data_IF_034832067149
#
_entry.id   IF_034832067149
#
_cell.length_a   1.000
_cell.length_b   1.000
_cell.length_c   1.000
_cell.angle_alpha   90.00
_cell.angle_beta   90.00
_cell.angle_gamma   90.00
#
_symmetry.space_group_name_H-M   'P 1'
#
loop_
_entity.id
_entity.type
_entity.pdbx_description
1 polymer ?
#
# COMPACT_ATOMS: atom_id res chain seq x y z
N UNK A 1 -15.84 -38.43 -29.86
CA UNK A 1 -14.84 -37.87 -28.49
C UNK A 1 -16.11 -37.01 -27.69
N UNK A 2 -16.70 -37.69 -26.77
CA UNK A 2 -17.84 -36.99 -26.00
C UNK A 2 -17.07 -35.75 -24.71
N UNK A 3 -16.96 -34.31 -25.01
CA UNK A 3 -16.41 -33.45 -24.10
C UNK A 3 -17.47 -33.60 -22.96
N UNK A 4 -17.06 -33.91 -21.64
CA UNK A 4 -18.18 -33.63 -20.46
C UNK A 4 -18.52 -31.95 -20.35
N UNK A 5 -19.42 -31.75 -20.07
CA UNK A 5 -19.80 -30.62 -19.84
C UNK A 5 -20.00 -30.82 -18.15
N UNK A 6 -18.88 -30.62 -17.15
CA UNK A 6 -18.58 -30.10 -15.72
C UNK A 6 -17.55 -29.17 -15.42
N UNK A 7 -17.43 -28.08 -15.56
CA UNK A 7 -16.92 -27.14 -15.19
C UNK A 7 -18.13 -25.94 -14.93
N UNK A 8 -18.99 -26.12 -13.67
CA UNK A 8 -19.87 -24.83 -12.93
C UNK A 8 -20.25 -25.35 -11.87
N UNK A 9 -19.37 -24.66 -11.04
CA UNK A 9 -19.76 -24.07 -9.66
C UNK A 9 -18.00 -24.64 -8.63
N UNK A 10 -17.73 -23.65 -7.90
CA UNK A 10 -16.65 -23.47 -7.31
C UNK A 10 -15.48 -22.90 -7.44
N UNK A 11 -14.94 -21.65 -7.44
CA UNK A 11 -15.18 -20.77 -6.28
C UNK A 11 -15.04 -19.37 -6.22
N UNK A 12 -16.23 -18.52 -5.80
CA UNK A 12 -16.03 -17.67 -5.43
C UNK A 12 -16.04 -17.76 -3.51
N UNK A 13 -15.07 -17.10 -3.10
CA UNK A 13 -14.40 -17.72 -1.84
C UNK A 13 -12.86 -16.61 -1.92
N UNK A 14 -12.93 -15.76 -1.47
CA UNK A 14 -11.66 -14.57 -1.57
C UNK A 14 -11.75 -13.22 -1.34
N UNK A 15 -12.98 -12.73 -1.13
CA UNK A 15 -12.87 -11.30 -1.02
C UNK A 15 -13.91 -10.66 0.18
N UNK A 16 -13.89 -10.95 1.51
CA UNK A 16 -15.12 -10.68 2.19
C UNK A 16 -14.34 -10.58 3.55
N UNK A 17 -13.33 -10.90 4.01
CA UNK A 17 -12.70 -10.58 4.97
C UNK A 17 -11.63 -9.31 5.93
N UNK A 18 -11.54 -8.05 4.89
CA UNK A 18 -11.29 -6.92 5.14
C UNK A 18 -12.84 -5.91 5.60
N UNK A 19 -13.62 -6.22 5.59
CA UNK A 19 -15.21 -4.95 5.73
C UNK A 19 -15.96 -5.52 7.30
N UNK A 20 -14.94 -6.27 8.01
CA UNK A 20 -16.24 -6.38 9.09
C UNK A 20 -15.62 -5.76 10.39
N UNK A 21 -15.31 -4.41 10.21
CA UNK A 21 -14.11 -3.55 11.48
C UNK A 21 -14.78 -2.20 11.77
N UNK A 22 -15.71 -1.78 11.40
CA UNK A 22 -16.43 -0.22 11.82
C UNK A 22 -17.96 -0.48 11.58
N UNK A 23 -18.46 -0.86 12.85
CA UNK A 23 -19.94 -0.52 12.94
C UNK A 23 -20.12 -1.04 14.71
N UNK A 24 -19.92 0.11 15.59
CA UNK A 24 -20.93 -0.01 16.91
C UNK A 24 -20.52 1.52 17.14
N UNK A 25 -21.48 2.37 17.37
CA UNK A 25 -22.30 3.56 18.40
C UNK A 25 -23.01 3.85 17.81
N UNK A 26 -24.62 3.52 17.93
CA UNK A 26 -25.54 4.37 17.93
C UNK A 26 -25.78 5.16 19.25
N UNK A 27 -26.10 6.22 19.54
CA UNK A 27 -26.64 6.74 20.42
C UNK A 27 -27.76 7.53 19.51
N UNK A 28 -29.24 7.08 20.04
CA UNK A 28 -30.31 7.84 19.80
C UNK A 28 -30.45 8.84 20.79
N UNK A 29 -31.58 10.40 20.48
CA UNK A 29 -31.99 10.99 21.26
C UNK A 29 -32.23 12.70 20.88
N UNK A 30 -33.50 12.52 20.64
CA UNK A 30 -34.00 14.20 21.47
C UNK A 30 -34.92 14.94 20.43
N UNK A 31 -36.01 15.13 20.09
CA UNK A 31 -37.16 15.47 19.37
C UNK A 31 -36.88 17.01 20.08
N UNK A 32 -38.01 17.72 19.48
CA UNK A 32 -38.55 19.05 19.67
C UNK A 32 -37.39 20.03 20.24
N UNK A 33 -37.77 21.31 19.34
CA UNK A 33 -39.33 22.37 19.31
C UNK A 33 -39.34 23.23 18.32
N UNK A 34 -40.34 23.69 18.46
CA UNK A 34 -41.22 24.97 17.30
C UNK A 34 -40.72 26.27 17.67
N UNK A 35 -39.91 27.05 17.04
CA UNK A 35 -40.61 28.16 17.57
C UNK A 35 -40.39 29.05 16.36
N UNK A 36 -41.64 30.08 16.34
CA UNK A 36 -42.11 30.68 15.19
C UNK A 36 -41.58 32.49 15.48
N UNK A 37 -41.07 32.98 14.19
CA UNK A 37 -40.43 34.13 13.86
C UNK A 37 -41.52 34.82 13.16
N UNK A 38 -41.96 36.25 13.48
CA UNK A 38 -43.15 36.81 12.34
C UNK A 38 -42.26 37.60 11.49
N UNK A 39 -43.21 37.65 10.41
CA UNK A 39 -43.87 38.34 8.98
C UNK A 39 -42.89 39.65 9.12
N UNK A 40 -42.21 40.46 8.49
CA UNK A 40 -41.70 41.81 8.63
C UNK A 40 -41.98 42.74 7.17
N UNK A 41 -42.31 43.67 6.44
CA UNK A 41 -42.98 44.16 5.34
C UNK A 41 -41.62 44.62 4.72
N UNK A 42 -42.11 44.63 3.49
CA UNK A 42 -41.17 45.31 1.99
C UNK A 42 -41.18 46.56 2.43
N UNK A 43 -39.78 46.77 2.19
CA UNK A 43 -39.41 48.16 1.75
C UNK A 43 -38.66 48.19 0.03
N UNK A 44 -39.22 48.55 -0.63
CA UNK A 44 -39.23 48.84 -2.25
C UNK A 44 -38.19 49.89 -2.05
N UNK A 45 -37.10 49.60 -2.20
CA UNK A 45 -36.56 51.05 -3.40
C UNK A 45 -35.44 50.64 -4.22
N UNK A 46 -35.50 51.18 -5.33
CA UNK A 46 -35.27 51.37 -6.91
C UNK A 46 -33.89 51.34 -6.81
N UNK A 47 -33.24 50.53 -7.49
CA UNK A 47 -31.75 50.52 -8.08
C UNK A 47 -31.03 49.75 -9.10
N UNK A 48 -31.91 50.38 -10.78
CA UNK A 48 -31.48 49.66 -11.62
C UNK A 48 -30.86 50.25 -12.34
N UNK A 49 -29.11 49.25 -12.62
CA UNK A 49 -28.24 49.14 -13.17
C UNK A 49 -26.84 48.72 -13.16
N UNK A 50 -27.29 47.72 -12.29
CA UNK A 50 -26.32 46.26 -11.29
C UNK A 50 -26.76 45.15 -11.83
N UNK A 51 -28.22 45.06 -12.24
CA UNK A 51 -28.69 43.75 -12.67
C UNK A 51 -27.72 43.08 -13.04
N UNK A 52 -27.38 43.37 -14.39
CA UNK A 52 -26.86 42.52 -15.49
C UNK A 52 -25.60 42.06 -15.09
N UNK A 53 -24.88 43.05 -14.89
CA UNK A 53 -23.30 42.34 -13.90
C UNK A 53 -23.72 41.73 -12.78
N UNK A 54 -24.36 41.43 -12.68
CA UNK A 54 -24.85 40.76 -11.55
C UNK A 54 -25.82 39.18 -11.65
N UNK A 55 -26.78 39.10 -12.78
CA UNK A 55 -26.95 37.80 -13.53
C UNK A 55 -25.84 37.16 -13.74
N UNK A 56 -25.15 37.62 -14.69
CA UNK A 56 -24.40 37.12 -15.27
C UNK A 56 -22.82 36.58 -14.26
N UNK A 57 -22.76 37.06 -13.42
CA UNK A 57 -22.27 36.62 -12.12
C UNK A 57 -23.11 35.58 -11.23
N UNK A 58 -24.59 35.83 -11.36
CA UNK A 58 -25.22 34.67 -10.31
C UNK A 58 -25.18 33.45 -11.40
N UNK A 59 -25.24 33.41 -12.82
CA UNK A 59 -25.39 32.47 -13.38
C UNK A 59 -24.33 31.31 -13.49
N UNK A 60 -23.12 32.09 -12.90
CA UNK A 60 -22.05 31.23 -12.81
C UNK A 60 -21.87 30.80 -11.86
N UNK A 61 -22.47 30.60 -10.33
CA UNK A 61 -22.46 30.64 -9.23
C UNK A 61 -22.95 29.30 -8.89
N UNK A 62 -24.15 28.54 -9.72
CA UNK A 62 -24.43 27.57 -9.68
C UNK A 62 -23.68 26.43 -10.24
N UNK A 63 -22.69 25.82 -9.78
CA UNK A 63 -22.43 24.86 -10.39
C UNK A 63 -23.20 23.82 -9.32
N UNK A 64 -24.58 23.56 -9.22
CA UNK A 64 -25.06 22.62 -8.81
C UNK A 64 -24.78 21.07 -8.84
N UNK A 65 -23.95 20.75 -9.38
CA UNK A 65 -23.42 19.31 -10.14
C UNK A 65 -22.95 19.05 -8.96
N UNK A 66 -23.51 17.12 -8.65
CA UNK A 66 -23.04 16.38 -7.68
C UNK A 66 -21.52 15.95 -8.17
N UNK A 67 -21.48 16.51 -9.56
CA UNK A 67 -20.11 15.57 -9.99
C UNK A 67 -19.48 16.38 -10.96
N UNK A 68 -18.36 16.76 -11.18
CA UNK A 68 -17.44 18.08 -11.97
C UNK A 68 -16.96 17.11 -12.98
N UNK A 69 -16.95 17.01 -14.20
CA UNK A 69 -16.05 16.82 -15.41
C UNK A 69 -15.08 17.39 -15.50
N UNK A 70 -13.72 16.37 -16.01
CA UNK A 70 -12.60 17.28 -16.26
C UNK A 70 -12.79 18.35 -17.30
N UNK A 71 -13.88 18.39 -18.08
CA UNK A 71 -14.17 19.35 -19.04
C UNK A 71 -14.44 20.83 -18.68
N UNK A 72 -15.35 20.17 -17.78
CA UNK A 72 -16.04 21.49 -16.66
C UNK A 72 -14.65 22.36 -16.06
N UNK A 73 -14.16 21.37 -15.41
CA UNK A 73 -13.01 22.13 -14.24
C UNK A 73 -12.00 22.61 -15.23
N UNK A 74 -11.89 22.69 -16.89
CA UNK A 74 -11.02 23.35 -17.43
C UNK A 74 -11.47 24.36 -17.82
N UNK A 75 -12.88 24.60 -17.87
CA UNK A 75 -13.19 26.34 -18.32
C UNK A 75 -13.29 27.27 -16.76
N UNK A 76 -12.87 26.34 -15.88
CA UNK A 76 -12.71 27.12 -14.37
C UNK A 76 -11.26 27.80 -14.69
N UNK A 77 -11.34 29.46 -14.32
CA UNK A 77 -9.61 29.90 -14.21
C UNK A 77 -9.20 29.43 -13.18
N UNK A 78 -8.19 29.48 -12.92
CA UNK A 78 -7.20 28.64 -11.90
C UNK A 78 -7.25 28.92 -10.53
N UNK A 79 -8.08 30.49 -9.91
CA UNK A 79 -8.39 30.95 -8.60
C UNK A 79 -10.01 30.24 -8.37
N UNK A 80 -10.45 30.09 -9.98
CA UNK A 80 -11.98 29.44 -9.87
C UNK A 80 -12.00 27.84 -9.15
N UNK A 81 -10.75 27.17 -9.75
CA UNK A 81 -10.54 25.76 -9.58
C UNK A 81 -10.13 25.96 -7.74
N UNK A 82 -9.04 26.45 -7.42
CA UNK A 82 -8.45 26.85 -6.18
C UNK A 82 -9.62 27.02 -5.09
N UNK A 83 -10.23 27.66 -5.25
CA UNK A 83 -11.74 27.85 -4.83
C UNK A 83 -12.35 26.86 -4.20
N UNK A 84 -13.35 26.55 -5.48
CA UNK A 84 -13.75 25.14 -5.55
C UNK A 84 -12.95 23.93 -5.04
N UNK A 85 -11.83 23.56 -5.28
CA UNK A 85 -11.09 22.55 -4.32
C UNK A 85 -11.14 22.97 -3.05
N UNK A 86 -11.22 24.41 -2.31
CA UNK A 86 -11.12 24.56 -0.96
C UNK A 86 -12.84 24.05 -0.36
N UNK A 87 -13.63 24.52 -1.14
CA UNK A 87 -14.98 24.22 -0.43
C UNK A 87 -15.39 22.78 -1.02
N UNK A 88 -14.48 21.65 -1.56
CA UNK A 88 -15.49 20.64 -1.85
C UNK A 88 -14.60 20.05 -0.81
N UNK A 89 -13.26 20.19 -0.54
CA UNK A 89 -12.23 19.58 0.13
C UNK A 89 -13.22 19.43 2.20
N UNK A 90 -14.07 20.70 1.62
CA UNK A 90 -14.68 20.54 3.19
C UNK A 90 -16.42 20.17 3.36
N UNK A 91 -16.63 19.13 2.10
CA UNK A 91 -18.16 18.72 2.15
C UNK A 91 -18.21 17.18 2.72
N UNK A 92 -19.12 17.64 4.01
CA UNK A 92 -19.45 15.87 4.44
C UNK A 92 -20.17 14.42 4.07
N UNK A 93 -20.13 14.92 2.41
CA UNK A 93 -20.34 13.97 1.68
C UNK A 93 -19.44 13.04 0.50
N UNK A 94 -18.50 12.23 1.08
CA UNK A 94 -17.52 11.66 0.99
C UNK A 94 -17.50 10.91 -0.52
N UNK A 95 -18.39 11.01 -1.35
CA UNK A 95 -18.49 10.33 -2.44
C UNK A 95 -18.89 11.44 -3.79
N UNK A 96 -19.36 12.55 -2.80
CA UNK A 96 -19.58 13.82 -3.69
C UNK A 96 -18.33 14.69 -3.83
N UNK A 97 -17.28 14.74 -2.25
CA UNK A 97 -16.33 15.06 -2.23
C UNK A 97 -15.37 14.61 -3.33
N UNK A 98 -15.43 13.43 -3.34
CA UNK A 98 -14.25 12.91 -4.26
C UNK A 98 -14.35 13.29 -5.45
N UNK A 99 -15.72 13.16 -6.30
CA UNK A 99 -16.36 13.55 -7.49
C UNK A 99 -15.78 14.52 -8.32
N UNK A 100 -15.83 15.54 -7.10
CA UNK A 100 -15.39 16.99 -7.31
C UNK A 100 -13.90 17.14 -7.46
N UNK A 101 -13.84 16.47 -6.29
CA UNK A 101 -11.72 16.89 -6.35
C UNK A 101 -11.22 16.21 -7.52
N UNK A 102 -11.51 15.19 -7.85
CA UNK A 102 -10.55 14.67 -8.62
C UNK A 102 -11.04 15.30 -10.37
N UNK A 103 -11.88 15.09 -10.41
CA UNK A 103 -12.22 16.90 -11.57
C UNK A 103 -11.61 17.92 -11.73
N UNK A 104 -11.47 18.06 -9.99
CA UNK A 104 -10.52 19.41 -10.18
C UNK A 104 -9.48 18.94 -10.41
N UNK A 105 -8.67 18.27 -9.74
CA UNK A 105 -6.94 18.00 -9.76
C UNK A 105 -6.78 17.51 -11.23
N UNK A 106 -7.93 16.31 -11.13
CA UNK A 106 -7.51 16.02 -13.37
C UNK A 106 -6.95 17.48 -14.09
N UNK A 107 -7.81 18.70 -13.85
CA UNK A 107 -7.53 20.08 -14.76
C UNK A 107 -6.24 20.99 -14.25
N UNK A 108 -6.04 20.50 -13.16
CA UNK A 108 -4.79 21.95 -12.84
C UNK A 108 -3.65 21.32 -13.55
N UNK A 109 -2.94 22.83 -13.81
CA UNK A 109 -1.55 22.84 -13.97
C UNK A 109 -0.48 22.17 -13.24
N UNK A 110 0.87 22.16 -13.43
CA UNK A 110 2.09 21.97 -12.37
C UNK A 110 1.59 23.02 -11.44
N UNK A 111 1.35 24.26 -11.25
CA UNK A 111 2.01 25.04 -10.27
C UNK A 111 -0.01 25.42 -9.21
N UNK A 112 -0.50 24.73 -10.03
CA UNK A 112 -1.98 24.55 -9.57
C UNK A 112 -1.37 23.56 -8.43
N UNK A 113 -0.83 22.21 -8.93
CA UNK A 113 -1.31 21.07 -8.16
C UNK A 113 -0.11 20.88 -6.66
N UNK A 114 0.60 22.14 -7.17
CA UNK A 114 2.10 22.29 -5.51
C UNK A 114 0.98 23.29 -4.81
N UNK A 115 0.18 23.77 -4.66
CA UNK A 115 -0.45 24.96 -3.63
C UNK A 115 -1.79 23.73 -3.04
N UNK A 116 -2.32 23.11 -3.94
CA UNK A 116 -3.44 22.35 -3.93
C UNK A 116 -3.17 21.44 -2.98
N UNK A 117 -2.27 21.09 -3.09
CA UNK A 117 -1.21 19.39 -2.41
C UNK A 117 -0.83 19.72 -0.81
N UNK A 118 -0.57 20.97 -0.88
CA UNK A 118 -0.16 22.11 0.10
C UNK A 118 -1.01 22.08 1.56
N UNK A 119 -2.26 23.24 0.53
CA UNK A 119 -3.96 23.23 0.95
C UNK A 119 -4.62 21.90 1.39
N UNK A 120 -4.58 20.52 0.45
CA UNK A 120 -4.93 19.66 0.90
C UNK A 120 -4.39 18.67 2.52
N UNK A 121 -3.02 18.74 2.42
CA UNK A 121 -2.43 18.22 3.49
C UNK A 121 -2.60 18.75 4.97
N UNK A 122 -2.67 19.87 4.82
CA UNK A 122 -2.94 20.71 6.06
C UNK A 122 -4.48 20.67 6.38
N UNK A 123 -5.27 20.57 5.68
CA UNK A 123 -6.84 20.19 5.47
C UNK A 123 -7.03 18.86 6.69
N UNK A 124 -6.24 17.88 5.63
CA UNK A 124 -6.16 16.51 6.40
C UNK A 124 -5.60 16.27 7.72
N UNK A 125 -4.24 17.41 8.42
CA UNK A 125 -4.02 17.49 9.28
C UNK A 125 -5.09 18.17 10.52
N UNK A 126 -5.66 18.76 10.52
CA UNK A 126 -7.01 19.13 10.71
C UNK A 126 -7.92 18.24 10.81
N UNK A 127 -7.65 17.17 10.88
CA UNK A 127 -8.60 15.99 10.99
C UNK A 127 -9.90 15.74 9.83
N UNK A 128 -9.71 16.50 8.70
CA UNK A 128 -10.58 15.93 7.69
C UNK A 128 -9.96 14.67 7.00
N UNK A 129 -10.33 13.44 7.17
CA UNK A 129 -9.86 12.70 6.34
C UNK A 129 -10.74 12.25 5.03
N UNK A 130 -9.63 12.18 3.49
CA UNK A 130 -9.96 11.94 2.32
C UNK A 130 -10.28 10.42 2.25
N UNK A 131 -11.35 10.31 1.19
CA UNK A 131 -11.38 8.67 0.56
C UNK A 131 -9.78 8.49 -0.42
N UNK A 132 -9.06 7.76 -0.10
CA UNK A 132 -7.86 6.97 -1.16
C UNK A 132 -8.18 7.43 -2.77
N UNK A 133 -9.05 7.50 -2.92
CA UNK A 133 -9.61 7.99 -4.53
C UNK A 133 -8.44 9.53 -4.77
N UNK A 134 -9.31 10.33 -3.50
CA UNK A 134 -8.48 11.67 -4.11
C UNK A 134 -7.76 11.68 -3.79
N UNK A 135 -6.68 11.02 -2.95
CA UNK A 135 -5.08 11.03 -3.00
C UNK A 135 -4.67 9.99 -4.15
N UNK A 136 -5.17 9.30 -4.45
CA UNK A 136 -4.67 8.37 -5.62
C UNK A 136 -5.15 9.17 -7.19
N UNK A 137 -6.29 10.35 -7.37
CA UNK A 137 -6.19 10.98 -8.54
C UNK A 137 -5.24 12.09 -8.08
N UNK A 138 -4.62 12.95 -7.06
CA UNK A 138 -3.64 13.75 -7.05
C UNK A 138 -2.48 13.27 -7.51
N UNK A 139 -1.79 11.80 -7.22
CA UNK A 139 -0.78 11.62 -7.36
C UNK A 139 -0.73 11.13 -8.69
N UNK A 140 -1.56 10.69 -9.44
CA UNK A 140 -1.64 10.09 -10.77
C UNK A 140 -1.47 11.50 -11.85
N UNK A 141 -2.28 12.30 -11.48
CA UNK A 141 -2.15 13.69 -11.96
C UNK A 141 -1.04 14.16 -11.57
N UNK A 142 -0.15 14.42 -10.84
CA UNK A 142 1.50 14.73 -10.21
C UNK A 142 2.31 14.42 -10.84
N UNK A 143 2.15 12.60 -11.00
CA UNK A 143 2.57 12.01 -12.26
C UNK A 143 2.66 12.53 -13.49
N UNK A 144 1.65 12.61 -14.19
CA UNK A 144 1.39 13.35 -15.01
C UNK A 144 1.75 14.52 -15.88
N UNK A 145 1.76 15.77 -15.02
CA UNK A 145 1.96 16.86 -15.02
C UNK A 145 3.47 17.29 -14.34
N UNK A 146 4.02 16.75 -13.50
CA UNK A 146 5.06 17.26 -13.03
C UNK A 146 5.93 16.09 -11.90
N UNK A 147 6.05 15.34 -12.12
CA UNK A 147 6.51 13.85 -11.39
C UNK A 147 8.03 13.82 -11.16
N UNK A 148 8.61 15.10 -11.34
CA UNK A 148 10.04 15.43 -10.62
C UNK A 148 9.67 16.12 -9.81
N UNK A 149 8.70 17.00 -9.79
CA UNK A 149 7.96 18.05 -8.24
C UNK A 149 7.67 17.66 -7.76
N UNK A 150 6.73 16.54 -8.07
CA UNK A 150 6.22 15.64 -6.91
C UNK A 150 7.19 14.72 -5.92
N UNK A 151 8.00 14.08 -6.81
CA UNK A 151 9.39 13.90 -5.62
C UNK A 151 10.09 14.52 -4.83
N UNK A 152 10.47 15.78 -5.44
CA UNK A 152 10.87 16.92 -4.81
C UNK A 152 10.12 17.37 -3.41
N UNK A 153 9.22 17.20 -3.81
CA UNK A 153 7.74 17.75 -2.51
C UNK A 153 7.76 16.04 -1.46
N UNK A 154 8.46 15.28 -1.90
CA UNK A 154 8.20 13.68 -1.11
C UNK A 154 9.63 13.79 -0.10
N UNK A 155 10.36 14.62 -0.92
CA UNK A 155 11.99 14.48 -0.51
C UNK A 155 12.17 15.68 0.88
N UNK A 156 10.95 16.59 1.01
CA UNK A 156 10.94 17.74 1.93
C UNK A 156 10.20 17.22 3.17
N UNK A 157 9.49 15.65 2.77
CA UNK A 157 8.69 15.33 4.09
C UNK A 157 7.16 15.45 3.74
N UNK A 158 7.14 15.87 2.86
CA UNK A 158 5.44 16.52 2.27
C UNK A 158 5.34 15.69 1.31
N UNK A 159 4.15 15.05 1.46
CA UNK A 159 3.52 14.56 0.44
C UNK A 159 3.47 12.94 0.09
N UNK A 160 3.98 12.41 -0.99
CA UNK A 160 4.10 10.45 -0.91
C UNK A 160 4.13 9.75 0.16
N UNK A 161 3.73 9.82 1.23
CA UNK A 161 4.11 8.90 2.67
C UNK A 161 3.82 7.18 2.40
N UNK A 162 3.53 7.02 1.14
CA UNK A 162 3.51 5.42 1.18
C UNK A 162 3.77 4.93 0.53
N UNK A 163 3.80 3.71 -0.02
CA UNK A 163 4.32 3.10 -1.28
C UNK A 163 3.39 2.80 -2.54
N UNK A 164 2.31 2.87 -2.12
CA UNK A 164 0.61 3.08 -3.09
C UNK A 164 0.82 4.41 -3.61
N UNK A 165 1.48 5.31 -2.71
CA UNK A 165 1.27 6.85 -3.22
C UNK A 165 2.20 6.86 -4.50
N UNK A 166 3.40 6.35 -4.17
CA UNK A 166 4.48 6.10 -5.37
C UNK A 166 4.09 5.75 -6.30
N UNK A 167 3.31 4.49 -6.11
CA UNK A 167 2.89 3.58 -7.38
C UNK A 167 1.83 4.39 -8.40
N UNK A 168 0.42 5.18 -7.69
CA UNK A 168 0.03 6.28 -8.14
C UNK A 168 0.62 7.01 -9.26
N UNK A 169 1.59 7.84 -8.42
CA UNK A 169 2.37 8.87 -9.08
C UNK A 169 3.08 8.14 -10.66
N UNK A 170 3.59 6.82 -10.42
CA UNK A 170 4.34 6.50 -11.72
C UNK A 170 3.61 6.22 -12.97
N UNK A 171 1.98 5.31 -12.16
CA UNK A 171 1.58 5.29 -13.23
C UNK A 171 0.98 6.71 -13.75
N UNK A 172 0.98 7.74 -13.41
CA UNK A 172 0.75 9.03 -14.17
C UNK A 172 1.56 9.65 -15.42
N UNK A 173 3.06 8.93 -14.76
CA UNK A 173 4.22 8.98 -15.20
C UNK A 173 4.30 8.45 -16.45
N UNK A 174 4.02 7.14 -16.52
CA UNK A 174 4.09 6.04 -17.27
C UNK A 174 3.56 6.17 -18.71
N UNK A 175 1.67 7.08 -17.92
CA UNK A 175 0.99 7.06 -18.92
C UNK A 175 1.30 8.63 -20.35
N UNK A 176 2.13 9.44 -19.64
CA UNK A 176 2.62 10.76 -20.53
C UNK A 176 4.01 10.68 -21.14
N UNK A 177 5.16 10.00 -20.10
CA UNK A 177 6.20 9.19 -20.59
C UNK A 177 6.98 8.44 -20.35
N UNK A 178 6.50 7.47 -20.51
CA UNK A 178 6.83 6.34 -20.18
C UNK A 178 8.72 6.32 -20.45
N UNK A 179 9.30 6.80 -21.30
CA UNK A 179 10.36 6.73 -21.58
C UNK A 179 11.41 7.44 -20.33
N UNK A 180 11.02 8.15 -19.83
CA UNK A 180 11.50 9.27 -18.70
C UNK A 180 11.35 8.19 -17.14
N UNK A 181 9.94 8.27 -17.27
CA UNK A 181 9.64 7.14 -16.32
C UNK A 181 10.71 5.51 -15.95
N UNK A 182 10.85 4.90 -16.80
CA UNK A 182 11.78 4.29 -17.03
C UNK A 182 12.85 3.96 -16.49
N UNK A 183 13.60 5.51 -17.80
CA UNK A 183 14.91 5.99 -17.20
C UNK A 183 15.11 6.01 -15.91
N UNK A 184 13.83 6.62 -14.79
CA UNK A 184 14.11 7.23 -13.98
C UNK A 184 14.14 6.20 -12.88
N UNK A 185 13.27 4.84 -13.33
CA UNK A 185 13.14 3.89 -12.24
C UNK A 185 14.72 2.65 -11.98
N UNK A 186 15.09 3.39 -13.51
CA UNK A 186 16.65 2.07 -13.43
C UNK A 186 17.86 2.61 -12.40
N UNK A 187 17.46 4.02 -11.83
CA UNK A 187 18.49 4.97 -11.13
C UNK A 187 18.73 3.65 -10.35
N UNK A 188 20.70 4.13 -9.74
CA UNK A 188 20.87 2.89 -8.21
C UNK A 188 20.48 4.39 -7.26
N UNK A 189 20.48 3.51 -5.92
CA UNK A 189 20.30 4.19 -4.92
C UNK A 189 18.94 4.47 -4.13
N UNK A 190 18.15 4.24 -5.16
CA UNK A 190 16.54 4.84 -4.69
C UNK A 190 16.07 4.11 -3.42
N UNK A 191 15.44 4.73 -2.38
CA UNK A 191 14.77 4.21 -0.90
C UNK A 191 13.45 3.31 -1.31
N UNK A 192 12.91 2.88 -0.20
CA UNK A 192 11.99 1.70 0.02
C UNK A 192 10.93 2.25 -1.01
N UNK A 193 10.44 3.55 -0.77
CA UNK A 193 9.23 4.20 -1.21
C UNK A 193 9.59 3.94 -2.82
N UNK A 194 10.41 5.02 -3.38
CA UNK A 194 10.82 4.87 -4.64
C UNK A 194 11.13 3.42 -5.52
N UNK A 195 11.83 2.25 -4.83
CA UNK A 195 11.56 1.31 -5.20
C UNK A 195 10.45 0.48 -5.74
N UNK A 196 9.55 0.80 -4.61
CA UNK A 196 8.14 0.07 -5.01
C UNK A 196 7.54 1.20 -6.51
N UNK A 197 7.44 2.40 -6.45
CA UNK A 197 7.67 3.33 -8.15
C UNK A 197 8.03 2.62 -8.82
N UNK A 198 9.60 2.59 -8.92
CA UNK A 198 10.44 1.99 -10.01
C UNK A 198 9.95 0.63 -10.53
N UNK A 199 9.63 -0.28 -9.29
CA UNK A 199 9.41 -1.62 -9.58
C UNK A 199 7.91 -1.45 -10.43
N UNK A 200 6.69 -0.78 -10.24
CA UNK A 200 5.71 -0.71 -10.85
C UNK A 200 6.06 -0.28 -12.13
N UNK A 201 6.66 0.31 -12.40
CA UNK A 201 7.42 0.93 -13.89
C UNK A 201 8.04 -0.12 -14.77
N UNK A 202 8.55 -0.82 -14.14
CA UNK A 202 9.00 -1.98 -14.73
C UNK A 202 8.10 -2.93 -14.88
N UNK A 203 7.17 -3.69 -14.03
CA UNK A 203 6.30 -4.73 -13.97
C UNK A 203 4.94 -4.29 -15.68
N UNK A 204 4.91 -2.68 -15.52
CA UNK A 204 4.00 -2.16 -16.47
C UNK A 204 4.69 -2.17 -17.75
N UNK A 205 5.82 -1.87 -18.10
CA UNK A 205 6.66 -1.79 -19.30
C UNK A 205 6.59 -3.54 -19.82
N UNK A 206 6.61 -4.12 -18.82
CA UNK A 206 6.99 -5.86 -19.21
C UNK A 206 5.10 -6.26 -19.81
N UNK A 207 3.81 -5.59 -19.14
CA UNK A 207 2.78 -6.08 -19.34
C UNK A 207 2.35 -7.51 -18.68
N UNK A 208 2.17 -8.07 -19.74
CA UNK A 208 1.40 -9.65 -19.32
C UNK A 208 2.36 -10.64 -19.30
N UNK A 209 3.48 -10.34 -20.13
CA UNK A 209 4.99 -11.14 -20.17
C UNK A 209 6.02 -11.63 -19.56
N UNK A 210 6.01 -12.59 -18.85
CA UNK A 210 6.53 -13.04 -17.74
C UNK A 210 7.92 -13.21 -18.04
N UNK A 211 8.25 -13.62 -19.27
CA UNK A 211 9.66 -13.61 -19.74
C UNK A 211 10.29 -12.00 -19.68
N UNK A 212 9.57 -11.01 -20.00
CA UNK A 212 10.06 -9.87 -20.28
C UNK A 212 10.28 -9.50 -19.25
N UNK A 213 9.19 -9.19 -17.68
CA UNK A 213 9.53 -8.78 -16.49
C UNK A 213 10.79 -9.68 -15.83
N UNK A 214 11.09 -10.66 -16.21
CA UNK A 214 12.13 -11.52 -15.73
C UNK A 214 13.26 -10.94 -16.01
N UNK A 215 13.38 -10.66 -17.29
CA UNK A 215 14.85 -10.18 -18.09
C UNK A 215 14.81 -8.23 -17.56
N UNK A 216 13.83 -7.36 -17.16
CA UNK A 216 13.52 -6.83 -16.64
C UNK A 216 14.40 -6.50 -15.24
N UNK A 217 13.57 -7.37 -14.36
CA UNK A 217 14.41 -7.54 -12.99
C UNK A 217 15.80 -8.14 -13.23
N UNK A 218 16.07 -8.97 -13.83
CA UNK A 218 17.85 -9.31 -14.10
C UNK A 218 18.40 -7.93 -14.31
N UNK A 219 17.88 -7.40 -15.46
CA UNK A 219 18.57 -5.76 -15.85
C UNK A 219 18.55 -4.94 -14.80
N UNK A 220 18.20 -4.53 -13.81
CA UNK A 220 18.39 -3.88 -12.59
C UNK A 220 19.38 -3.64 -11.46
N UNK A 221 19.96 -2.34 -11.99
CA UNK A 221 21.37 -2.44 -11.39
C UNK A 221 21.12 -1.86 -9.96
N UNK A 222 22.12 -2.59 -9.08
CA UNK A 222 22.29 -2.87 -7.84
C UNK A 222 21.47 -2.10 -6.92
N UNK A 223 20.21 -2.31 -7.37
CA UNK A 223 19.28 -2.08 -6.01
C UNK A 223 18.39 -3.26 -5.91
N UNK A 224 18.81 -4.45 -5.36
CA UNK A 224 17.61 -5.68 -4.51
C UNK A 224 16.31 -5.09 -3.55
N UNK A 225 16.07 -3.72 -3.46
CA UNK A 225 14.90 -3.37 -2.87
C UNK A 225 14.14 -2.97 -4.12
N UNK A 226 14.44 -2.75 -5.55
CA UNK A 226 13.65 -2.64 -6.82
C UNK A 226 13.13 -4.08 -7.44
N UNK A 227 14.88 -4.68 -7.07
CA UNK A 227 14.31 -6.32 -7.55
C UNK A 227 12.95 -7.01 -6.47
N UNK A 228 13.27 -6.80 -5.50
CA UNK A 228 12.51 -7.66 -4.66
C UNK A 228 11.30 -7.17 -4.38
N UNK A 229 10.88 -5.91 -4.72
CA UNK A 229 9.47 -5.50 -4.93
C UNK A 229 8.60 -5.63 -6.63
N UNK A 230 9.76 -5.96 -7.69
CA UNK A 230 9.19 -6.03 -8.58
C UNK A 230 9.03 -8.23 -8.49
N UNK A 231 9.71 -8.35 -8.32
CA UNK A 231 9.53 -9.96 -7.67
C UNK A 231 7.87 -10.72 -7.40
N UNK A 232 7.52 -9.47 -6.14
CA UNK A 232 6.33 -9.66 -6.15
C UNK A 232 5.18 -9.57 -6.94
N UNK A 233 5.04 -8.52 -7.84
CA UNK A 233 4.36 -8.39 -9.00
C UNK A 233 4.60 -9.47 -10.02
N UNK A 234 5.82 -10.41 -10.39
CA UNK A 234 5.92 -11.53 -11.25
C UNK A 234 5.55 -12.62 -10.21
N UNK A 235 5.41 -12.64 -9.25
CA UNK A 235 4.46 -13.85 -8.94
C UNK A 235 3.26 -13.59 -8.85
N UNK A 236 2.58 -12.23 -8.94
CA UNK A 236 1.31 -12.05 -8.79
C UNK A 236 0.91 -12.79 -10.72
N UNK A 237 1.91 -11.88 -11.39
CA UNK A 237 1.70 -11.90 -12.72
C UNK A 237 1.88 -13.56 -13.14
N UNK A 238 2.63 -14.47 -12.66
CA UNK A 238 2.83 -15.79 -12.79
C UNK A 238 1.47 -16.26 -12.16
N UNK A 239 1.06 -16.20 -11.44
CA UNK A 239 -0.35 -16.58 -10.68
C UNK A 239 -1.89 -16.22 -11.49
N UNK A 240 -1.60 -15.27 -11.98
CA UNK A 240 -3.01 -14.70 -13.12
C UNK A 240 -2.58 -15.68 -14.00
N UNK A 241 -1.18 -15.79 -14.57
CA UNK A 241 -1.47 -16.30 -16.41
C UNK A 241 -1.48 -17.87 -16.61
N UNK A 242 -1.63 -18.77 -15.18
CA UNK A 242 -1.49 -20.29 -14.91
C UNK A 242 -2.91 -20.91 -14.11
N UNK A 243 -3.19 -21.91 -14.39
CA UNK A 243 -4.20 -22.47 -13.96
C UNK A 243 -3.31 -23.89 -13.08
N UNK A 244 -4.00 -23.22 -11.57
CA UNK A 244 -3.38 -23.87 -10.30
C UNK A 244 -1.60 -23.30 -9.96
N UNK A 245 -1.18 -22.14 -10.41
CA UNK A 245 0.32 -21.63 -9.74
C UNK A 245 0.83 -22.16 -8.30
N UNK A 246 1.39 -23.30 -8.22
CA UNK A 246 1.71 -23.58 -7.05
C UNK A 246 3.58 -22.90 -6.88
N UNK A 247 3.40 -21.86 -6.01
CA UNK A 247 4.17 -20.75 -5.34
C UNK A 247 5.50 -21.27 -5.58
N UNK A 248 5.83 -22.44 -5.00
CA UNK A 248 6.86 -23.39 -5.63
C UNK A 248 7.15 -23.58 -6.48
N UNK A 249 6.31 -24.21 -7.63
CA UNK A 249 6.51 -24.58 -8.89
C UNK A 249 7.06 -23.34 -9.87
N UNK A 250 6.64 -22.20 -9.15
CA UNK A 250 6.87 -20.70 -10.05
C UNK A 250 8.57 -20.43 -9.02
N UNK A 251 8.41 -20.64 -8.34
CA UNK A 251 10.15 -20.42 -7.73
C UNK A 251 11.39 -21.09 -8.59
N UNK A 252 11.08 -22.28 -8.01
CA UNK A 252 11.57 -23.53 -9.36
C UNK A 252 11.96 -23.66 -10.46
N UNK A 253 10.97 -22.60 -10.95
CA UNK A 253 11.40 -22.07 -12.79
C UNK A 253 12.15 -21.11 -12.68
N UNK A 254 12.06 -19.88 -12.07
CA UNK A 254 13.22 -19.26 -11.92
C UNK A 254 14.34 -19.13 -12.30
N UNK A 255 15.17 -18.17 -12.85
CA UNK A 255 16.19 -18.42 -12.75
C UNK A 255 16.78 -18.05 -12.07
N UNK A 256 18.57 -19.26 -11.50
CA UNK A 256 18.65 -18.71 -9.80
C UNK A 256 19.39 -18.01 -9.86
N UNK A 257 19.99 -16.99 -10.30
CA UNK A 257 20.66 -15.72 -9.58
C UNK A 257 18.97 -14.90 -8.85
N UNK A 258 17.94 -14.67 -10.17
CA UNK A 258 16.61 -14.22 -9.44
C UNK A 258 16.00 -15.14 -8.24
N UNK A 259 16.32 -16.60 -8.11
CA UNK A 259 15.92 -17.38 -6.70
C UNK A 259 16.48 -16.60 -5.51
N UNK A 260 17.78 -16.27 -5.47
CA UNK A 260 18.57 -15.53 -4.55
C UNK A 260 17.40 -14.10 -3.51
N UNK A 261 16.90 -13.58 -4.44
CA UNK A 261 16.55 -12.32 -4.50
C UNK A 261 14.76 -12.66 -4.10
N UNK A 262 14.33 -13.78 -4.85
CA UNK A 262 12.73 -14.15 -4.77
C UNK A 262 12.80 -14.81 -3.37
N UNK A 263 13.73 -15.32 -2.75
CA UNK A 263 13.41 -16.06 -1.30
C UNK A 263 12.79 -15.45 -0.42
N UNK A 264 13.28 -14.40 -0.22
CA UNK A 264 12.40 -13.82 1.16
C UNK A 264 11.02 -13.08 0.81
N UNK A 265 10.67 -12.93 -1.24
CA UNK A 265 9.24 -12.59 -1.36
C UNK A 265 8.72 -14.13 -1.40
N UNK A 266 9.49 -15.01 -1.29
CA UNK A 266 8.41 -16.38 -1.23
C UNK A 266 7.93 -16.38 -0.13
N UNK A 267 8.88 -17.08 0.64
CA UNK A 267 8.42 -16.76 2.07
C UNK A 267 7.51 -16.20 2.83
N UNK A 268 7.37 -14.68 2.61
CA UNK A 268 6.69 -13.72 3.26
C UNK A 268 5.01 -14.19 2.23
N UNK A 269 5.22 -14.44 0.67
CA UNK A 269 3.83 -14.70 0.23
C UNK A 269 3.09 -16.00 0.90
N UNK A 270 4.15 -17.06 0.87
CA UNK A 270 3.60 -18.28 1.46
C UNK A 270 3.02 -18.33 3.05
N UNK A 271 3.82 -16.98 3.73
CA UNK A 271 3.68 -17.13 5.51
C UNK A 271 2.20 -16.34 5.55
N UNK A 272 1.80 -15.80 4.17
CA UNK A 272 0.35 -14.86 4.28
C UNK A 272 -0.66 -15.70 4.16
N UNK A 273 -0.24 -16.73 2.97
CA UNK A 273 -1.44 -18.06 2.84
C UNK A 273 -1.72 -19.28 3.66
N UNK A 274 -0.60 -19.75 4.25
CA UNK A 274 -0.44 -20.93 4.21
C UNK A 274 1.07 -21.22 4.76
N UNK A 275 1.07 -20.52 6.40
CA UNK A 275 2.01 -20.78 7.21
C UNK A 275 2.78 -22.15 7.85
N UNK A 276 1.99 -23.00 7.55
CA UNK A 276 2.35 -24.64 7.30
C UNK A 276 3.22 -25.07 6.00
N UNK A 277 2.62 -24.62 4.86
CA UNK A 277 3.12 -24.97 3.72
C UNK A 277 5.02 -23.82 3.94
N UNK A 278 4.68 -22.54 4.43
CA UNK A 278 5.85 -21.99 4.28
C UNK A 278 6.87 -22.58 5.72
N UNK A 279 6.05 -23.30 6.08
CA UNK A 279 7.51 -23.78 7.10
C UNK A 279 7.99 -25.34 6.71
N UNK A 280 6.90 -25.87 5.82
CA UNK A 280 7.86 -26.86 5.07
C UNK A 280 8.90 -26.53 3.86
N UNK A 281 8.37 -25.33 3.07
CA UNK A 281 9.56 -24.70 2.32
C UNK A 281 10.60 -24.32 2.61
N UNK A 282 10.36 -23.24 3.77
CA UNK A 282 11.79 -22.95 4.64
C UNK A 282 12.65 -24.24 4.51
N UNK A 283 12.27 -25.13 5.19
CA UNK A 283 12.58 -26.33 5.41
C UNK A 283 13.61 -26.94 4.52
N UNK A 284 13.06 -27.08 3.60
CA UNK A 284 13.92 -27.66 1.87
C UNK A 284 14.60 -26.41 0.98
N UNK A 285 14.42 -25.24 1.25
CA UNK A 285 15.05 -24.16 1.17
C UNK A 285 16.05 -23.50 1.79
N UNK A 286 15.95 -24.06 3.16
CA UNK A 286 16.98 -23.70 4.18
C UNK A 286 18.47 -23.00 3.65
N UNK A 287 18.99 -23.84 2.95
CA UNK A 287 20.51 -23.76 2.47
C UNK A 287 20.59 -23.36 1.18
N UNK A 288 19.72 -22.52 0.77
CA UNK A 288 19.37 -21.68 -0.45
C UNK A 288 20.20 -20.70 -0.92
N UNK A 289 21.05 -20.07 -1.85
CA UNK A 289 21.63 -19.07 -1.76
C UNK A 289 20.42 -17.75 -1.85
N UNK A 290 20.89 -16.36 -1.29
CA UNK A 290 19.92 -15.63 -0.93
C UNK A 290 19.03 -15.36 0.25
N UNK A 291 19.22 -16.57 1.34
CA UNK A 291 18.55 -16.79 2.39
C UNK A 291 18.53 -15.19 3.32
N UNK A 292 16.92 -14.62 3.59
CA UNK A 292 17.88 -13.77 4.51
C UNK A 292 16.50 -13.76 5.53
N UNK A 293 17.15 -14.07 6.93
CA UNK A 293 16.35 -14.37 7.50
C UNK A 293 16.17 -13.26 8.74
N UNK A 294 17.01 -11.65 7.82
CA UNK A 294 16.35 -10.31 8.75
C UNK A 294 14.88 -10.05 8.12
N UNK A 295 15.15 -10.12 6.97
CA UNK A 295 13.69 -9.67 6.31
C UNK A 295 12.50 -10.27 6.62
N UNK A 296 12.66 -11.58 7.25
CA UNK A 296 11.36 -12.17 7.54
C UNK A 296 10.85 -12.15 9.05
N UNK A 297 11.38 -11.20 9.48
CA UNK A 297 10.79 -10.90 11.13
C UNK A 297 9.48 -11.05 11.39
N UNK A 298 8.33 -10.38 10.19
CA UNK A 298 7.11 -10.42 10.06
C UNK A 298 6.36 -11.84 10.06
N UNK A 299 7.20 -12.04 9.06
CA UNK A 299 6.52 -13.32 8.58
C UNK A 299 6.72 -15.04 9.80
N UNK A 300 7.99 -14.65 10.81
CA UNK A 300 8.43 -14.86 11.50
C UNK A 300 7.22 -15.14 12.66
N UNK A 301 7.42 -14.11 12.81
CA UNK A 301 5.91 -13.64 13.84
C UNK A 301 4.78 -14.31 13.73
N UNK A 302 4.24 -13.79 12.50
CA UNK A 302 3.35 -14.48 11.69
C UNK A 302 2.92 -15.86 12.06
N UNK A 303 3.92 -17.07 11.26
CA UNK A 303 4.26 -17.92 11.52
C UNK A 303 4.12 -18.51 12.57
N UNK A 304 4.81 -18.18 13.99
CA UNK A 304 4.71 -18.94 14.71
C UNK A 304 3.58 -18.31 15.88
N UNK A 305 2.84 -17.60 15.22
CA UNK A 305 1.30 -17.32 15.51
C UNK A 305 0.28 -18.56 15.57
N UNK A 306 0.99 -18.82 14.49
CA UNK A 306 0.21 -20.03 14.09
C UNK A 306 0.06 -21.56 14.75
N UNK A 307 1.54 -21.74 14.57
CA UNK A 307 2.37 -22.53 15.38
C UNK A 307 3.39 -22.51 16.30
N UNK A 308 3.28 -22.01 17.31
CA UNK A 308 4.54 -21.08 17.98
C UNK A 308 5.64 -22.78 18.43
N UNK A 309 5.11 -23.64 18.39
CA UNK A 309 5.89 -24.80 18.90
C UNK A 309 6.67 -25.21 17.75
N UNK A 310 6.04 -25.77 16.45
CA UNK A 310 6.65 -26.04 15.86
C UNK A 310 7.86 -25.02 15.12
N UNK A 311 7.46 -24.27 15.14
CA UNK A 311 8.32 -22.97 14.25
C UNK A 311 9.62 -22.69 15.57
N UNK A 312 9.29 -22.87 16.67
CA UNK A 312 10.26 -22.54 17.73
C UNK A 312 11.51 -23.54 17.11
N UNK A 313 10.92 -25.18 17.19
CA UNK A 313 12.06 -26.55 17.59
C UNK A 313 12.55 -26.16 15.95
N UNK A 314 11.52 -25.87 14.79
CA UNK A 314 12.16 -26.11 13.27
C UNK A 314 13.38 -24.58 13.72
N UNK A 315 13.61 -23.32 13.35
CA UNK A 315 13.92 -22.81 13.87
C UNK A 315 15.07 -23.19 14.78
N UNK A 316 15.09 -23.35 15.74
CA UNK A 316 16.21 -23.40 16.66
C UNK A 316 17.89 -24.85 15.46
N UNK A 317 17.20 -25.46 14.64
CA UNK A 317 17.96 -25.52 13.65
C UNK A 317 18.45 -24.84 12.72
N UNK A 318 18.75 -23.37 12.64
CA UNK A 318 19.18 -22.59 11.60
C UNK A 318 19.97 -22.21 12.68
N UNK A 319 21.28 -21.79 11.49
CA UNK A 319 22.49 -21.44 12.14
C UNK A 319 22.30 -20.05 13.22
N UNK A 320 23.05 -20.32 14.49
CA UNK A 320 23.16 -18.73 15.05
C UNK A 320 24.05 -17.87 14.25
N UNK A 321 23.84 -16.53 13.95
CA UNK A 321 24.58 -15.47 13.21
C UNK A 321 25.62 -15.38 14.40
N UNK A 322 27.05 -15.46 13.94
CA UNK A 322 28.39 -15.34 14.24
C UNK A 322 28.37 -13.57 14.84
N UNK A 323 29.07 -13.15 15.79
CA UNK A 323 29.36 -11.92 15.58
C UNK A 323 30.46 -11.70 14.63
N UNK A 324 30.21 -10.51 13.65
CA UNK A 324 30.46 -9.90 12.55
C UNK A 324 29.73 -10.30 11.27
N UNK A 325 28.74 -11.46 11.47
CA UNK A 325 27.73 -11.58 10.25
C UNK A 325 26.76 -10.32 10.38
N UNK A 326 26.28 -10.72 9.30
CA UNK A 326 24.93 -9.12 8.43
C UNK A 326 23.78 -9.28 9.80
N UNK A 327 23.79 -10.71 10.45
CA UNK A 327 22.07 -10.72 11.00
C UNK A 327 23.04 -10.75 12.62
N UNK A 328 23.80 -10.42 13.09
CA UNK A 328 24.07 -10.86 14.32
C UNK A 328 23.57 -9.51 15.35
N UNK A 329 22.81 -8.91 14.90
CA UNK A 329 21.60 -8.04 15.84
C UNK A 329 20.47 -8.46 15.57
N UNK A 330 19.82 -8.97 14.99
CA UNK A 330 18.96 -9.76 14.45
C UNK A 330 18.43 -10.55 15.37
N UNK A 331 17.04 -10.65 16.21
CA UNK A 331 16.74 -11.74 16.58
C UNK A 331 16.63 -13.16 16.04
N UNK A 332 17.44 -14.04 16.73
CA UNK A 332 17.28 -15.35 15.73
C UNK A 332 15.49 -16.01 15.82
N UNK A 333 14.96 -15.97 14.28
CA UNK A 333 13.63 -16.62 14.76
C UNK A 333 13.50 -17.58 15.50
N UNK A 334 13.65 -18.57 15.59
CA UNK A 334 13.72 -19.16 17.51
C UNK A 334 13.67 -18.68 18.34
N UNK A 335 13.92 -17.39 18.63
CA UNK A 335 13.92 -16.14 20.07
C UNK A 335 12.24 -15.97 20.01
N UNK A 336 12.13 -15.29 18.36
CA UNK A 336 10.60 -14.68 18.13
C UNK A 336 10.04 -15.90 17.80
N UNK A 337 9.86 -16.96 18.11
CA UNK A 337 9.05 -18.10 17.95
C UNK A 337 8.79 -18.84 19.56
N UNK A 338 9.43 -18.70 20.57
CA UNK A 338 9.56 -19.39 21.65
C UNK A 338 9.20 -18.42 22.47
N UNK A 339 9.66 -17.23 22.25
CA UNK A 339 8.87 -15.67 23.01
C UNK A 339 7.29 -15.96 22.79
N UNK A 340 6.59 -15.89 21.08
CA UNK A 340 5.06 -16.27 21.07
C UNK A 340 4.73 -17.41 22.07
N UNK A 341 5.60 -18.29 21.77
CA UNK A 341 4.98 -19.84 22.57
C UNK A 341 4.88 -19.60 23.97
N UNK A 342 5.80 -18.28 24.82
CA UNK A 342 6.39 -18.53 26.01
C UNK A 342 4.16 -17.99 26.56
N UNK A 343 4.19 -16.81 25.59
CA UNK A 343 2.85 -16.08 26.25
C UNK A 343 1.89 -16.72 26.02
N UNK A 344 1.58 -18.26 24.87
CA UNK A 344 0.67 -18.84 24.82
C UNK A 344 0.47 -20.09 25.47
N UNK A 345 1.64 -20.91 25.65
CA UNK A 345 1.47 -21.83 26.55
C UNK A 345 2.90 -21.78 27.58
N UNK A 346 2.64 -21.44 28.62
CA UNK A 346 3.92 -21.02 29.09
C UNK A 346 4.77 -22.57 29.80
N UNK A 347 3.88 -23.73 30.26
CA UNK A 347 4.61 -25.22 30.35
C UNK A 347 5.25 -25.31 29.75
N UNK A 348 4.76 -25.94 28.36
CA UNK A 348 5.33 -26.10 27.55
C UNK A 348 6.74 -25.73 26.57
N UNK A 349 6.84 -24.05 26.80
CA UNK A 349 7.52 -23.49 25.91
C UNK A 349 8.71 -23.65 26.83
N UNK A 350 8.39 -23.72 28.52
CA UNK A 350 9.48 -23.76 29.20
C UNK A 350 10.16 -25.63 29.31
N UNK A 351 9.14 -25.80 29.57
CA UNK A 351 9.74 -27.44 29.12
C UNK A 351 10.86 -27.63 27.90
N UNK A 352 10.11 -27.31 26.74
CA UNK A 352 11.18 -27.28 25.16
C UNK A 352 12.37 -26.54 25.85
N UNK A 353 12.50 -25.19 26.09
CA UNK A 353 13.56 -24.32 26.11
C UNK A 353 14.57 -25.25 26.97
N UNK A 354 13.86 -25.41 28.37
CA UNK A 354 15.47 -26.90 29.33
C UNK A 354 15.64 -27.44 28.51
N UNK A 355 15.66 -28.04 27.11
CA UNK A 355 16.19 -29.14 26.52
C UNK A 355 16.94 -28.51 25.62
N UNK A 356 17.16 -27.25 25.26
CA UNK A 356 17.81 -26.46 24.54
C UNK A 356 19.17 -26.42 24.59
N UNK A 357 20.24 -26.46 23.79
CA UNK A 357 21.47 -26.41 24.27
C UNK A 357 21.74 -25.10 25.32
N UNK A 358 22.63 -25.15 26.14
CA UNK A 358 23.48 -24.22 26.67
C UNK A 358 23.77 -23.14 26.13
N UNK A 359 23.48 -21.67 26.37
CA UNK A 359 24.54 -20.59 25.81
C UNK A 359 23.44 -20.16 24.10
N UNK A 360 22.35 -20.98 23.79
CA UNK A 360 21.54 -20.52 22.55
C UNK A 360 20.57 -19.22 22.91
N UNK A 361 20.39 -18.49 22.09
CA UNK A 361 19.89 -17.23 22.17
C UNK A 361 18.64 -17.45 22.80
N UNK A 362 17.80 -18.16 22.38
CA UNK A 362 16.91 -18.30 22.65
C UNK A 362 16.75 -19.11 24.34
N UNK A 363 17.67 -19.41 24.78
CA UNK A 363 17.50 -20.49 25.78
C UNK A 363 17.65 -19.44 27.31
N UNK A 364 18.41 -18.07 26.96
CA UNK A 364 18.08 -16.86 27.48
C UNK A 364 17.16 -16.20 27.95
N UNK A 365 16.01 -16.28 27.24
CA UNK A 365 14.69 -16.31 27.93
C UNK A 365 13.95 -16.56 28.77
N UNK A 366 14.56 -17.99 29.37
CA UNK A 366 14.17 -18.53 30.87
C UNK A 366 14.88 -17.88 31.62
N UNK A 367 16.30 -17.29 31.45
CA UNK A 367 17.07 -16.43 32.61
C UNK A 367 16.64 -15.20 33.06
N UNK A 368 16.36 -14.18 31.57
CA UNK A 368 15.57 -13.08 31.87
C UNK A 368 14.17 -13.38 32.82
N UNK A 369 13.49 -14.07 32.46
CA UNK A 369 12.21 -14.01 32.73
C UNK A 369 12.22 -14.69 34.66
N UNK A 370 13.19 -15.21 34.77
CA UNK A 370 13.77 -15.28 36.54
C UNK A 370 14.20 -14.17 36.91
N UNK A 371 15.37 -13.86 36.23
CA UNK A 371 15.61 -12.49 36.96
C UNK A 371 14.56 -11.24 36.83
N UNK A 372 13.28 -11.30 35.88
CA UNK A 372 12.37 -10.41 36.16
C UNK A 372 12.48 -9.32 35.32
N UNK A 373 12.99 -9.63 34.62
CA UNK A 373 13.34 -8.91 33.30
C UNK A 373 12.60 -9.51 32.38
#
# INVERSE_FOLDING_TARGET
MKTPASLLLIAAVGTLAFFAGNRSAGGNGGSDEVAAVPDNPATSSKRSSSAERNAAKRERTRIVTDELTIDDAQKLTPEERKALLNKAALLSDPNKQAKILCGLIAAMSKDELKETTQTLMQIQHRGNEWSQAVWNELWTQWGRTDPQGCLELSAEGDGLVTGEDYRRMMSGWLDTDAASALAWANRPGLNERESVAAAFAISSDAGSDLGRLQSAIMAIPDNPGVARTALHDYFDLAIASGEDADLSAIYAQMDPTLQQTAWPVMVQRLSYTDPEQAIAWLKEHATDPGRDYRSLGNSFHRMAMADPAGMASWAALLPVAQKGDPDANTPHPAVIAAHNWLRRDTAAATAWLETQPVGTPWRALIERRANGE
#
